data_IF_991359867099
#
_entry.id   IF_991359867099
#
_cell.length_a   1.000
_cell.length_b   1.000
_cell.length_c   1.000
_cell.angle_alpha   90.00
_cell.angle_beta   90.00
_cell.angle_gamma   90.00
#
_symmetry.space_group_name_H-M   'P 1'
#
loop_
_entity.id
_entity.type
_entity.pdbx_description
1 polymer ?
#
# COMPACT_ATOMS: atom_id res chain seq x y z
N UNK A 1 43.81 -34.64 22.48
CA UNK A 1 43.92 -32.83 22.46
C UNK A 1 43.50 -31.67 23.19
N UNK A 2 42.87 -31.28 24.27
CA UNK A 2 42.51 -30.69 24.25
C UNK A 2 42.85 -29.13 24.90
N UNK A 3 42.74 -28.22 24.16
CA UNK A 3 43.05 -26.44 24.22
C UNK A 3 42.39 -26.08 24.94
N UNK A 4 42.61 -25.40 26.14
CA UNK A 4 41.98 -24.58 26.81
C UNK A 4 42.04 -23.00 26.71
N UNK A 5 41.02 -22.62 26.28
CA UNK A 5 40.94 -21.27 25.73
C UNK A 5 41.01 -20.32 26.89
N UNK A 6 41.87 -19.93 27.26
CA UNK A 6 42.17 -18.25 28.05
C UNK A 6 40.99 -17.23 27.58
N UNK A 7 40.20 -16.72 28.34
CA UNK A 7 39.37 -15.57 28.31
C UNK A 7 40.08 -14.52 28.69
N UNK A 8 40.90 -14.14 28.11
CA UNK A 8 40.85 -12.63 28.48
C UNK A 8 39.74 -11.31 28.86
N UNK A 9 39.96 -11.49 30.09
CA UNK A 9 39.20 -10.01 30.47
C UNK A 9 39.50 -9.14 29.73
N UNK A 10 38.39 -8.53 28.96
CA UNK A 10 38.18 -7.26 28.26
C UNK A 10 36.99 -6.76 28.99
N UNK A 11 37.54 -5.31 30.19
CA UNK A 11 37.37 -4.58 30.40
C UNK A 11 36.37 -3.64 29.57
N UNK A 12 35.11 -3.62 29.14
CA UNK A 12 34.27 -2.80 29.04
C UNK A 12 33.18 -1.96 29.66
N UNK A 13 33.42 -0.93 29.77
CA UNK A 13 32.62 -0.28 31.15
C UNK A 13 30.98 0.12 30.10
N UNK A 14 30.06 0.40 31.68
CA UNK A 14 29.22 1.07 31.12
C UNK A 14 28.35 0.91 29.71
N UNK A 15 27.32 0.53 29.86
CA UNK A 15 26.27 0.71 28.89
C UNK A 15 25.10 -0.24 28.07
N UNK A 16 24.16 -0.65 28.74
CA UNK A 16 22.89 -1.32 28.67
C UNK A 16 23.20 -2.09 27.33
N UNK A 17 23.33 -3.03 26.84
CA UNK A 17 22.21 -3.68 25.65
C UNK A 17 20.92 -3.72 26.31
N UNK A 18 20.09 -2.73 26.02
CA UNK A 18 18.60 -3.25 25.81
C UNK A 18 17.90 -4.46 25.25
N UNK A 19 16.97 -5.06 25.80
CA UNK A 19 16.74 -6.03 25.29
C UNK A 19 15.98 -5.65 23.70
N UNK A 20 15.75 -6.63 23.51
CA UNK A 20 15.39 -6.09 21.43
C UNK A 20 14.01 -6.61 21.84
N UNK A 21 13.37 -5.92 22.05
CA UNK A 21 11.47 -5.80 21.94
C UNK A 21 11.49 -5.17 20.17
N UNK A 22 11.95 -5.74 19.15
CA UNK A 22 11.06 -5.73 18.34
C UNK A 22 9.88 -5.84 18.02
N UNK A 23 9.03 -5.18 18.90
CA UNK A 23 7.34 -4.87 18.17
C UNK A 23 7.58 -4.72 16.10
N UNK A 24 7.00 -6.28 16.71
CA UNK A 24 6.11 -6.42 14.90
C UNK A 24 5.22 -5.41 15.37
N UNK A 25 5.05 -3.92 14.72
CA UNK A 25 3.59 -3.68 14.46
C UNK A 25 2.56 -4.86 13.63
N UNK A 26 1.85 -5.08 14.27
CA UNK A 26 0.47 -5.82 14.11
C UNK A 26 0.18 -5.16 12.67
N UNK A 27 -0.03 -6.17 11.66
CA UNK A 27 -0.91 -6.27 10.58
C UNK A 27 -2.08 -5.25 9.83
N UNK A 28 -0.99 -4.47 9.43
CA UNK A 28 -1.23 -3.76 8.43
C UNK A 28 -2.03 -4.48 7.37
N UNK A 29 -3.17 -5.28 7.56
CA UNK A 29 -3.84 -5.85 6.39
C UNK A 29 -4.18 -4.72 4.76
N UNK A 30 -3.45 -5.47 3.67
CA UNK A 30 -2.81 -5.08 2.54
C UNK A 30 -4.25 -4.91 1.81
N UNK A 31 -4.59 -2.87 2.03
CA UNK A 31 -5.93 -2.43 1.39
C UNK A 31 -5.47 -1.83 0.22
N UNK A 32 -6.22 -2.49 -0.79
CA UNK A 32 -6.09 -2.20 -2.39
C UNK A 32 -5.94 -1.09 -2.32
N UNK A 33 -5.95 -0.33 -3.55
CA UNK A 33 -5.70 0.92 -3.93
C UNK A 33 -7.00 1.08 -5.54
N UNK A 34 -7.55 0.14 -5.45
CA UNK A 34 -8.45 0.48 -6.73
C UNK A 34 -10.16 -1.14 -6.23
N UNK A 35 -10.83 -0.21 -6.98
CA UNK A 35 -12.16 -1.02 -6.53
C UNK A 35 -12.28 -2.57 -7.38
N UNK A 36 -12.63 -3.63 -6.94
CA UNK A 36 -12.52 -4.93 -7.35
C UNK A 36 -13.19 -5.12 -8.69
N UNK A 37 -15.00 -4.24 -8.20
CA UNK A 37 -15.90 -4.68 -9.51
C UNK A 37 -15.15 -3.61 -10.77
N UNK A 38 -15.46 -2.34 -10.58
CA UNK A 38 -14.81 -1.37 -11.78
C UNK A 38 -13.40 -1.48 -12.56
N UNK A 39 -12.62 -1.76 -11.64
CA UNK A 39 -10.51 -1.99 -11.46
C UNK A 39 -10.39 -0.50 -11.34
N UNK A 40 -11.13 0.59 -11.30
CA UNK A 40 -10.91 2.47 -11.10
C UNK A 40 -10.25 2.38 -9.56
N UNK A 41 -9.85 3.57 -9.56
CA UNK A 41 -9.70 4.07 -8.38
C UNK A 41 -10.76 4.35 -7.21
N UNK A 42 -11.03 4.15 -6.54
CA UNK A 42 -12.31 4.46 -5.32
C UNK A 42 -13.03 5.94 -5.41
N UNK A 43 -13.76 5.93 -5.80
CA UNK A 43 -14.85 6.72 -5.71
C UNK A 43 -16.35 6.43 -4.81
N UNK A 44 -15.81 7.46 -3.74
CA UNK A 44 -16.56 7.68 -1.98
C UNK A 44 -16.41 5.76 -1.40
N UNK A 45 -15.40 5.37 -1.26
CA UNK A 45 -15.41 3.43 -1.06
C UNK A 45 -16.09 3.19 0.35
N UNK A 46 -16.62 2.36 0.24
CA UNK A 46 -17.58 1.36 1.04
C UNK A 46 -16.56 0.12 1.56
N UNK A 47 -16.58 -0.16 2.76
CA UNK A 47 -16.11 -1.51 3.41
C UNK A 47 -17.55 -2.36 3.58
N UNK A 48 -17.53 -3.59 2.81
CA UNK A 48 -18.62 -4.62 3.72
C UNK A 48 -17.86 -5.28 5.48
N UNK A 49 -18.79 -6.06 6.07
CA UNK A 49 -18.31 -7.15 6.73
C UNK A 49 -17.31 -7.70 6.58
N UNK A 50 -17.16 -8.94 5.36
CA UNK A 50 -16.01 -9.51 5.30
C UNK A 50 -14.88 -8.67 4.60
N UNK A 51 -14.49 -7.04 4.98
CA UNK A 51 -13.59 -6.04 4.36
C UNK A 51 -13.23 -5.78 3.06
N UNK A 52 -14.42 -6.53 2.36
CA UNK A 52 -13.94 -6.14 1.12
C UNK A 52 -14.16 -4.60 0.43
N UNK A 53 -13.39 -3.76 -0.30
CA UNK A 53 -14.17 -2.53 -0.17
C UNK A 53 -14.12 -2.26 -2.28
N UNK A 54 -15.02 -1.38 -2.30
CA UNK A 54 -15.42 -0.76 -3.26
C UNK A 54 -16.00 0.44 -3.21
N UNK A 55 -16.16 0.79 -4.66
CA UNK A 55 -17.13 2.49 -4.62
C UNK A 55 -18.63 2.10 -4.24
N UNK A 56 -19.24 2.54 -3.63
CA UNK A 56 -20.02 3.71 -3.06
C UNK A 56 -21.19 3.22 -4.16
N UNK A 57 -21.41 3.16 -5.56
CA UNK A 57 -22.15 3.14 -6.69
C UNK A 57 -22.10 1.41 -7.08
N UNK A 58 -20.36 1.68 -7.13
CA UNK A 58 -20.54 -0.38 -7.62
C UNK A 58 -21.00 -1.05 -6.43
N UNK A 59 -20.89 -0.90 -5.47
CA UNK A 59 -21.54 -1.67 -4.48
C UNK A 59 -22.95 -2.11 -4.32
N UNK A 60 -23.58 -1.15 -4.75
CA UNK A 60 -25.30 -0.55 -5.21
C UNK A 60 -25.91 -1.26 -5.81
N UNK A 61 -24.93 -0.99 -7.05
CA UNK A 61 -25.44 -1.55 -8.49
C UNK A 61 -25.32 -2.87 -8.34
N UNK A 62 -24.30 -3.70 -7.79
CA UNK A 62 -23.96 -4.96 -7.79
C UNK A 62 -25.45 -5.71 -6.48
N UNK A 63 -25.48 -4.88 -5.40
CA UNK A 63 -26.16 -5.61 -4.74
C UNK A 63 -27.86 -5.88 -4.90
N UNK A 64 -28.31 -4.75 -5.95
CA UNK A 64 -29.70 -5.05 -6.25
C UNK A 64 -30.06 -6.61 -6.95
N UNK A 65 -29.52 -6.93 -7.71
CA UNK A 65 -29.51 -8.14 -8.40
C UNK A 65 -28.94 -9.50 -7.18
N UNK A 66 -27.90 -9.66 -6.80
CA UNK A 66 -27.61 -10.76 -6.10
C UNK A 66 -27.83 -10.73 -4.54
N UNK A 67 -27.45 -9.68 -3.94
CA UNK A 67 -27.36 -9.41 -2.25
C UNK A 67 -26.22 -9.94 -1.71
N UNK A 68 -25.37 -10.87 -2.37
CA UNK A 68 -24.20 -10.84 -2.21
C UNK A 68 -22.89 -9.86 -1.70
N UNK A 69 -21.99 -10.40 -1.83
CA UNK A 69 -20.69 -9.95 -1.59
C UNK A 69 -20.23 -10.12 -3.05
N UNK A 70 -19.38 -9.08 -3.79
CA UNK A 70 -18.99 -9.39 -5.24
C UNK A 70 -17.21 -10.43 -5.07
N UNK A 71 -16.86 -10.06 -3.96
CA UNK A 71 -15.83 -11.23 -4.11
C UNK A 71 -15.66 -12.68 -3.07
N UNK A 72 -16.95 -12.49 -2.02
CA UNK A 72 -17.03 -14.26 -1.41
C UNK A 72 -17.94 -14.48 -1.43
N UNK A 73 -18.91 -13.63 -1.85
CA UNK A 73 -20.71 -14.23 -1.92
C UNK A 73 -21.44 -14.18 -1.02
N UNK A 74 -20.67 -13.80 0.56
CA UNK A 74 -21.27 -13.44 1.73
C UNK A 74 -22.30 -12.27 1.82
N UNK A 75 -22.96 -12.32 2.12
CA UNK A 75 -24.67 -11.59 2.40
C UNK A 75 -24.25 -10.68 2.76
N UNK A 76 -24.46 -9.15 2.15
CA UNK A 76 -23.92 -7.94 3.06
C UNK A 76 -25.03 -7.64 4.06
N UNK A 77 -26.45 -8.21 3.75
CA UNK A 77 -27.71 -7.76 4.31
C UNK A 77 -27.66 -5.45 4.19
N UNK A 78 -27.25 -5.68 2.74
CA UNK A 78 -27.43 -4.20 2.62
C UNK A 78 -26.88 -3.14 3.54
N UNK A 79 -25.70 -3.81 4.16
CA UNK A 79 -24.94 -2.92 5.35
C UNK A 79 -23.52 -2.34 3.92
N UNK A 80 -22.79 -1.46 4.15
CA UNK A 80 -21.91 -1.04 3.25
C UNK A 80 -21.69 0.15 3.94
N UNK A 81 -21.06 0.37 4.84
CA UNK A 81 -19.73 0.95 5.86
C UNK A 81 -18.72 2.27 4.82
N UNK A 82 -18.72 3.27 5.40
CA UNK A 82 -17.66 4.48 5.13
C UNK A 82 -16.15 4.22 4.94
N UNK A 83 -15.53 3.36 4.05
CA UNK A 83 -14.00 3.40 4.11
C UNK A 83 -13.17 3.77 4.92
N UNK A 84 -13.50 4.57 6.12
CA UNK A 84 -12.58 5.68 6.77
C UNK A 84 -10.64 5.18 6.78
N UNK A 85 -10.49 4.17 7.36
CA UNK A 85 -9.27 3.03 6.75
C UNK A 85 -8.90 3.91 5.75
N UNK A 86 -9.65 2.96 4.13
CA UNK A 86 -9.10 3.35 2.80
C UNK A 86 -8.72 4.77 2.83
N UNK A 87 -9.37 5.32 3.07
CA UNK A 87 -9.85 6.65 3.13
C UNK A 87 -8.30 7.71 3.36
N UNK A 88 -8.16 6.97 4.61
CA UNK A 88 -7.33 7.80 5.48
C UNK A 88 -5.67 7.00 4.62
N UNK A 89 -5.35 5.43 4.14
CA UNK A 89 -4.49 5.63 3.64
C UNK A 89 -4.25 5.85 2.12
N UNK A 90 -5.15 6.09 1.44
CA UNK A 90 -5.01 6.93 0.24
C UNK A 90 -4.60 8.79 0.17
N UNK A 91 -5.14 9.04 1.31
CA UNK A 91 -4.19 10.96 1.21
C UNK A 91 -2.74 10.77 1.65
N UNK A 92 -2.78 9.43 2.39
CA UNK A 92 -1.32 9.42 2.40
C UNK A 92 -0.38 8.80 1.45
N UNK A 93 -0.91 8.17 0.36
CA UNK A 93 -0.47 8.39 -0.46
C UNK A 93 -0.47 9.17 -2.20
N UNK A 94 -1.01 10.17 -1.77
CA UNK A 94 -1.15 10.64 -2.70
C UNK A 94 0.30 11.34 -3.37
N UNK A 95 1.04 10.73 -4.31
CA UNK A 95 1.77 11.63 -5.08
C UNK A 95 1.58 13.08 -4.93
N UNK A 96 2.09 14.12 -4.44
CA UNK A 96 1.92 15.47 -4.66
C UNK A 96 2.58 15.72 -6.27
N UNK A 97 1.54 16.26 -6.75
CA UNK A 97 1.71 16.74 -8.10
C UNK A 97 2.96 17.40 -8.12
N UNK A 98 3.98 17.02 -8.40
CA UNK A 98 4.82 17.57 -9.18
C UNK A 98 5.02 17.92 -10.65
N UNK A 99 4.81 19.49 -10.59
CA UNK A 99 5.27 20.09 -12.39
C UNK A 99 6.10 19.41 -12.77
N UNK A 100 5.54 19.23 -13.96
CA UNK A 100 5.91 17.73 -14.89
C UNK A 100 6.47 19.40 -16.46
N UNK A 101 7.51 20.46 -15.87
CA UNK A 101 7.97 20.92 -16.78
C UNK A 101 9.44 19.82 -17.27
N UNK A 102 9.28 19.46 -18.60
CA UNK A 102 9.85 18.41 -18.72
C UNK A 102 10.67 19.76 -19.62
N UNK A 103 11.60 20.25 -19.44
CA UNK A 103 12.77 21.29 -19.88
C UNK A 103 13.55 19.71 -20.56
N UNK A 104 13.59 19.13 -21.57
CA UNK A 104 14.66 18.80 -22.26
C UNK A 104 15.43 20.20 -23.48
N UNK A 105 16.80 20.27 -22.63
CA UNK A 105 17.28 20.88 -23.67
C UNK A 105 17.67 20.56 -25.09
N UNK A 106 17.32 21.15 -25.74
CA UNK A 106 17.05 21.17 -27.41
C UNK A 106 18.94 20.81 -27.65
N UNK A 107 19.34 19.95 -28.17
CA UNK A 107 20.61 19.91 -28.86
C UNK A 107 20.97 20.64 -29.73
N UNK A 108 21.59 21.50 -30.27
CA UNK A 108 21.75 22.10 -31.75
C UNK A 108 22.65 21.54 -32.60
N UNK A 109 23.10 20.38 -32.31
CA UNK A 109 24.64 19.72 -33.46
C UNK A 109 23.76 18.44 -33.69
N UNK A 110 22.81 18.07 -34.51
CA UNK A 110 22.78 17.40 -35.44
C UNK A 110 21.92 17.64 -36.77
N UNK A 111 23.41 18.07 -37.74
CA UNK A 111 23.54 18.47 -39.07
C UNK A 111 23.20 16.82 -39.76
N UNK A 112 22.33 16.87 -40.89
CA UNK A 112 21.94 15.77 -42.23
C UNK A 112 23.49 15.15 -42.18
N UNK A 113 23.03 13.70 -42.11
CA UNK A 113 24.41 12.70 -42.43
C UNK A 113 23.59 13.00 -43.72
N UNK A 114 24.96 12.70 -44.95
CA UNK A 114 25.03 12.54 -45.95
C UNK A 114 24.52 11.06 -46.42
N UNK A 115 24.03 11.52 -47.70
CA UNK A 115 23.74 9.90 -47.86
C UNK A 115 24.83 9.28 -49.41
N UNK A 116 25.19 8.20 -48.74
CA UNK A 116 26.26 7.55 -50.53
C UNK A 116 25.82 6.79 -50.88
#
# INVERSE_FOLDING_TARGET
>A
MGGRWNVSLMRITNGVYEDENYEVGSDEEEIPFKCFICRQTFQNPVVTKGRHYFCESCALQHFRPTRGCYVCDQQTNGVFNPAKELIAKLEKHRPAEEGGASDFPEDPHKGPIPIT
#
